data_IF_170707699974
#
_entry.id   IF_170707699974
#
_cell.length_a   1.000
_cell.length_b   1.000
_cell.length_c   1.000
_cell.angle_alpha   90.00
_cell.angle_beta   90.00
_cell.angle_gamma   90.00
#
_symmetry.space_group_name_H-M   'P 1'
#
loop_
_entity.id
_entity.type
_entity.pdbx_description
1 polymer ?
#
# COMPACT_ATOMS: atom_id res chain seq x y z
N UNK A 1 -9.97 4.74 6.78
CA UNK A 1 -9.47 3.16 7.09
C UNK A 1 -8.15 2.91 6.63
N UNK A 2 -8.41 2.55 4.98
CA UNK A 2 -6.60 2.54 4.97
C UNK A 2 -5.52 3.07 5.30
N UNK A 3 -5.68 4.10 5.23
CA UNK A 3 -4.22 4.87 5.67
C UNK A 3 -3.90 4.57 7.12
N UNK A 4 -5.18 4.46 8.17
CA UNK A 4 -4.12 3.73 9.28
C UNK A 4 -3.32 2.34 9.58
N UNK A 5 -4.25 1.46 8.47
CA UNK A 5 -3.86 0.22 7.94
C UNK A 5 -2.18 0.48 7.17
N UNK A 6 -1.75 1.15 6.54
CA UNK A 6 -1.05 1.53 5.74
C UNK A 6 0.47 1.99 7.30
N UNK A 7 -0.34 3.01 7.97
CA UNK A 7 0.92 3.48 8.98
C UNK A 7 0.74 2.18 10.44
N UNK A 8 0.29 1.23 10.38
CA UNK A 8 0.40 0.34 11.21
C UNK A 8 1.61 -1.10 10.34
N UNK A 9 1.10 -1.24 9.24
CA UNK A 9 2.57 -1.67 8.25
C UNK A 9 3.56 -1.51 8.46
N UNK A 10 3.96 -0.18 8.22
CA UNK A 10 4.76 0.90 8.43
C UNK A 10 5.56 0.72 9.95
N UNK A 11 4.69 1.01 11.12
CA UNK A 11 4.96 0.39 11.97
C UNK A 11 5.75 -0.86 12.38
N UNK A 12 5.03 -1.81 11.70
CA UNK A 12 5.41 -3.29 12.03
C UNK A 12 7.07 -3.10 11.56
N UNK A 13 7.21 -3.03 10.43
CA UNK A 13 8.67 -2.72 9.35
C UNK A 13 9.61 -2.07 10.08
N UNK A 14 9.36 -0.67 10.98
CA UNK A 14 10.28 -0.23 11.43
C UNK A 14 10.94 -0.72 12.63
N UNK A 15 9.26 -1.81 13.73
CA UNK A 15 9.72 -1.97 15.14
C UNK A 15 10.48 -3.25 14.60
N UNK A 16 10.74 -4.03 13.47
CA UNK A 16 11.16 -5.28 13.19
C UNK A 16 12.61 -5.29 12.64
N UNK A 17 13.37 -4.05 13.08
CA UNK A 17 14.53 -3.75 13.57
C UNK A 17 15.59 -4.59 12.13
N UNK A 18 15.54 -4.60 11.24
CA UNK A 18 16.75 -5.17 10.23
C UNK A 18 16.55 -4.35 8.81
N UNK A 19 17.03 -3.67 8.61
CA UNK A 19 17.23 -3.11 6.83
C UNK A 19 16.52 -3.72 6.14
N UNK A 20 14.77 -3.57 5.89
CA UNK A 20 14.15 -3.70 5.06
C UNK A 20 13.71 -2.34 3.93
N UNK A 21 14.72 -1.78 3.75
CA UNK A 21 14.73 -0.76 3.13
C UNK A 21 14.06 -1.01 1.83
N UNK A 22 13.56 -1.89 1.40
CA UNK A 22 13.25 -1.99 0.01
C UNK A 22 11.88 -2.34 0.51
N UNK A 23 11.16 -2.74 1.85
CA UNK A 23 9.61 -3.13 2.00
C UNK A 23 9.74 -1.58 2.16
N UNK A 24 10.48 -0.93 3.41
CA UNK A 24 9.88 0.61 3.57
C UNK A 24 9.71 1.94 2.27
N UNK A 25 10.44 1.83 1.25
CA UNK A 25 10.15 2.20 0.13
C UNK A 25 8.76 1.55 -0.61
N UNK A 26 8.90 0.24 -1.01
CA UNK A 26 7.46 0.14 -0.78
C UNK A 26 6.26 0.97 -0.54
N UNK A 27 6.26 0.69 1.13
CA UNK A 27 5.14 1.40 1.73
C UNK A 27 5.40 2.97 1.37
N UNK A 28 6.19 3.65 1.02
CA UNK A 28 6.37 4.52 1.41
C UNK A 28 6.02 4.83 -0.26
N UNK A 29 5.76 4.13 -1.57
CA UNK A 29 5.65 4.25 -2.40
C UNK A 29 3.58 4.12 -2.54
N UNK A 30 3.35 3.24 -1.98
CA UNK A 30 2.38 3.08 -1.80
C UNK A 30 1.37 3.91 -1.28
N UNK A 31 1.74 4.60 -0.09
CA UNK A 31 1.20 5.38 1.31
C UNK A 31 0.99 6.81 0.05
N UNK A 32 2.56 6.80 -0.79
CA UNK A 32 1.91 8.18 -1.81
C UNK A 32 0.68 7.97 -3.06
N UNK A 33 0.61 6.75 -3.24
CA UNK A 33 -0.41 6.54 -4.25
C UNK A 33 -1.82 6.69 -3.46
N UNK A 34 -1.92 5.99 -2.53
CA UNK A 34 -3.17 6.47 -1.25
C UNK A 34 -3.40 7.76 -0.95
N UNK A 35 -2.53 8.51 -0.57
CA UNK A 35 -2.70 10.09 -0.92
C UNK A 35 -3.30 10.40 -1.68
N UNK A 36 -2.84 10.40 -3.02
CA UNK A 36 -3.05 10.70 -4.50
C UNK A 36 -4.62 10.25 -4.34
N UNK A 37 -5.07 9.15 -3.62
CA UNK A 37 -6.60 9.15 -3.89
C UNK A 37 -8.04 10.34 -3.24
N UNK A 38 -7.32 11.11 -2.65
CA UNK A 38 -7.87 12.02 -2.00
C UNK A 38 -9.44 11.56 -1.42
N UNK A 39 -9.30 11.09 -0.25
CA UNK A 39 -10.49 11.11 1.08
C UNK A 39 -11.53 11.15 0.99
N UNK A 40 -12.48 11.69 -0.02
CA UNK A 40 -13.58 11.95 0.15
C UNK A 40 -14.47 11.12 -1.47
N UNK A 41 -13.75 10.50 -2.35
CA UNK A 41 -14.44 10.10 -3.30
C UNK A 41 -14.75 8.26 -3.96
N UNK A 42 -13.60 7.66 -2.98
CA UNK A 42 -13.43 6.01 -3.80
C UNK A 42 -13.59 5.30 -2.92
N UNK A 43 -14.47 4.23 -2.44
CA UNK A 43 -14.46 3.15 -1.83
C UNK A 43 -12.92 2.36 -1.97
N UNK A 44 -12.41 2.74 -1.63
CA UNK A 44 -11.04 1.60 -2.30
C UNK A 44 -11.68 0.65 -1.41
N UNK A 45 -11.36 -0.46 -3.04
CA UNK A 45 -12.26 -1.98 -2.98
C UNK A 45 -11.08 -2.81 -2.28
N UNK A 46 -11.32 -2.76 -0.84
CA UNK A 46 -10.15 -3.47 0.09
C UNK A 46 -10.53 -4.95 0.69
N UNK A 47 -11.68 -5.54 -0.45
CA UNK A 47 -11.65 -6.90 -0.31
C UNK A 47 -11.31 -7.49 -1.37
N UNK A 48 -10.55 -7.12 -2.01
CA UNK A 48 -9.98 -7.81 -3.36
C UNK A 48 -8.77 -6.89 -3.95
N UNK A 49 -7.67 -7.68 -3.37
CA UNK A 49 -6.25 -7.52 -3.83
C UNK A 49 -6.23 -7.32 -4.90
N UNK A 50 -6.63 -7.91 -6.33
CA UNK A 50 -6.52 -7.50 -7.73
C UNK A 50 -7.59 -6.30 -8.07
N UNK A 51 -8.65 -5.51 -7.40
CA UNK A 51 -9.03 -4.39 -7.63
C UNK A 51 -7.97 -3.34 -6.90
N UNK A 52 -6.75 -3.53 -5.89
CA UNK A 52 -6.50 -2.63 -5.09
C UNK A 52 -5.21 -2.25 -5.90
N UNK A 53 -4.86 -3.62 -6.46
CA UNK A 53 -3.65 -3.37 -7.32
C UNK A 53 -3.71 -2.76 -8.41
N UNK A 54 -4.92 -2.97 -9.50
CA UNK A 54 -4.69 -2.61 -10.88
C UNK A 54 -5.47 -0.81 -10.15
N UNK A 55 -6.03 -0.47 -9.20
CA UNK A 55 -6.09 0.67 -8.86
C UNK A 55 -4.94 2.05 -8.74
N UNK A 56 -3.79 0.97 -8.00
CA UNK A 56 -2.41 1.67 -7.84
C UNK A 56 -1.63 1.84 -8.95
N UNK A 57 -1.77 0.52 -10.11
CA UNK A 57 -1.24 0.76 -11.09
C UNK A 57 -1.88 2.09 -11.89
N UNK A 58 -2.63 1.90 -11.99
CA UNK A 58 -3.61 3.01 -12.87
C UNK A 58 -2.72 4.01 -12.03
N UNK A 59 -2.81 4.81 -11.21
CA UNK A 59 -2.14 5.61 -10.26
C UNK A 59 -1.04 6.00 -10.24
N UNK A 60 -0.22 4.68 -10.40
CA UNK A 60 1.12 5.21 -10.59
C UNK A 60 1.87 5.17 -12.12
N UNK A 61 1.05 4.90 -13.01
CA UNK A 61 1.24 4.80 -14.21
C UNK A 61 2.12 3.78 -14.49
N UNK A 62 2.63 2.86 -14.05
CA UNK A 62 3.40 2.27 -14.16
C UNK A 62 3.07 0.61 -13.41
N UNK A 63 3.32 -0.99 -13.54
CA UNK A 63 3.54 -1.92 -12.81
C UNK A 63 3.99 -1.88 -11.03
N UNK A 64 3.27 -2.40 -10.33
CA UNK A 64 3.72 -2.29 -8.88
C UNK A 64 4.67 -3.23 -9.03
N UNK A 65 6.20 -3.12 -8.41
CA UNK A 65 7.00 -4.23 -7.68
C UNK A 65 6.34 -4.99 -7.21
N UNK A 66 7.77 -6.26 -7.28
CA UNK A 66 7.24 -7.62 -6.40
C UNK A 66 6.69 -7.12 -4.64
N UNK A 67 7.63 -6.02 -4.08
CA UNK A 67 7.31 -5.59 -2.45
C UNK A 67 5.77 -4.72 -2.61
N UNK A 68 6.11 -3.87 -3.26
CA UNK A 68 4.58 -2.80 -3.39
C UNK A 68 3.61 -3.81 -3.12
N UNK A 69 3.43 -4.97 -4.06
CA UNK A 69 2.37 -6.00 -4.66
C UNK A 69 2.37 -7.11 -3.10
N UNK A 70 3.19 -7.26 -2.22
CA UNK A 70 3.17 -7.68 -1.16
C UNK A 70 2.08 -6.62 -0.08
N UNK A 71 2.92 -5.45 -0.32
CA UNK A 71 2.38 -4.33 0.56
C UNK A 71 0.13 -4.36 0.45
N UNK A 72 0.38 -4.76 -0.98
CA UNK A 72 -1.13 -4.43 -1.32
C UNK A 72 -2.30 -6.03 -0.83
N UNK A 73 -1.31 -6.77 -0.71
CA UNK A 73 -2.12 -8.23 -0.15
C UNK A 73 -2.00 -8.17 1.48
N UNK A 74 -1.11 -7.77 1.71
CA UNK A 74 -1.36 -7.04 3.27
C UNK A 74 -2.68 -6.23 3.85
N UNK A 75 -2.24 -4.96 2.88
CA UNK A 75 -3.56 -3.95 2.96
C UNK A 75 -5.25 -4.75 2.96
N UNK A 76 -5.30 -6.16 2.08
CA UNK A 76 -6.55 -6.49 2.07
C UNK A 76 -6.45 -7.90 2.86
N UNK A 77 -6.04 -8.16 3.40
CA UNK A 77 -5.85 -9.60 4.40
C UNK A 77 -6.35 -8.66 5.86
N UNK A 78 -5.90 -7.69 6.19
CA UNK A 78 -6.64 -7.04 7.78
C UNK A 78 -7.61 -6.45 7.41
#
# INVERSE_FOLDING_TARGET
MIQAKILFIEQEIVNNSKDNWEKLEAVNSIKSLIKQIDLNAEVVPLENVKKVRNLLESLKEDSLTKQEVLIVKELVKF
#
